data_IF_400653270480
#
_entry.id   IF_400653270480
#
_cell.length_a   1.000
_cell.length_b   1.000
_cell.length_c   1.000
_cell.angle_alpha   90.00
_cell.angle_beta   90.00
_cell.angle_gamma   90.00
#
_symmetry.space_group_name_H-M   'P 1'
#
loop_
_entity.id
_entity.type
_entity.pdbx_description
1 polymer ?
#
# COMPACT_ATOMS: atom_id res chain seq x y z
N UNK A 1 -7.97 12.77 10.11
CA UNK A 1 -8.15 13.92 9.31
C UNK A 1 -9.86 12.77 8.71
N UNK A 2 -10.67 13.52 8.87
CA UNK A 2 -12.21 12.63 8.68
C UNK A 2 -12.86 12.44 7.13
N UNK A 3 -12.42 13.64 6.43
CA UNK A 3 -12.36 13.23 4.94
C UNK A 3 -11.35 12.36 4.48
N UNK A 4 -10.92 11.10 4.73
CA UNK A 4 -9.96 10.39 4.38
C UNK A 4 -10.82 8.97 4.83
N UNK A 5 -9.95 7.72 4.46
CA UNK A 5 -11.00 6.44 4.70
C UNK A 5 -11.03 6.17 5.79
N UNK A 6 -12.98 5.47 5.89
CA UNK A 6 -13.21 5.33 6.97
C UNK A 6 -13.00 3.69 7.25
N UNK A 7 -12.95 3.54 8.80
CA UNK A 7 -12.64 2.10 9.61
C UNK A 7 -12.60 1.00 7.79
N UNK A 8 -11.75 0.21 7.79
CA UNK A 8 -11.79 -1.10 6.66
C UNK A 8 -12.92 -2.15 7.61
N UNK A 9 -13.57 -2.31 6.40
CA UNK A 9 -14.72 -3.19 6.89
C UNK A 9 -16.03 -3.19 7.68
N UNK A 10 -15.65 -2.11 8.91
CA UNK A 10 -16.79 -1.65 9.66
C UNK A 10 -17.05 0.06 9.19
N UNK A 11 -17.80 0.86 8.37
CA UNK A 11 -18.12 2.01 8.15
C UNK A 11 -18.42 2.67 9.13
N UNK A 12 -19.28 1.95 9.91
CA UNK A 12 -19.95 2.84 11.18
C UNK A 12 -19.12 2.44 12.79
N UNK A 13 -17.63 1.89 12.29
CA UNK A 13 -16.49 1.44 13.37
C UNK A 13 -15.79 2.52 13.85
N UNK A 14 -16.14 4.02 13.53
CA UNK A 14 -15.37 4.84 13.85
C UNK A 14 -15.89 5.63 15.13
N UNK A 15 -14.88 5.72 16.18
CA UNK A 15 -15.55 6.56 17.43
C UNK A 15 -16.78 7.55 17.49
N UNK A 16 -16.54 8.11 16.13
CA UNK A 16 -16.91 9.60 16.07
C UNK A 16 -18.51 9.09 15.71
N UNK A 17 -18.74 8.03 15.41
CA UNK A 17 -20.04 7.46 14.81
C UNK A 17 -21.27 7.26 15.67
N UNK A 18 -22.06 7.29 15.32
CA UNK A 18 -23.38 7.24 16.71
C UNK A 18 -23.56 6.09 16.98
N UNK A 19 -23.40 4.76 16.04
CA UNK A 19 -23.71 3.33 15.77
C UNK A 19 -22.66 2.75 16.24
N UNK A 20 -22.39 2.67 17.43
CA UNK A 20 -21.22 1.80 18.34
C UNK A 20 -22.42 0.66 18.38
N UNK A 21 -22.11 -0.37 17.93
CA UNK A 21 -22.50 -1.60 17.99
C UNK A 21 -21.79 -2.76 19.10
N UNK A 22 -21.04 -2.62 19.61
CA UNK A 22 -20.05 -3.39 20.30
C UNK A 22 -19.37 -2.82 21.81
N UNK A 23 -19.08 -3.28 22.77
CA UNK A 23 -19.08 -2.60 24.02
C UNK A 23 -17.64 -1.93 24.16
N UNK A 24 -16.59 -2.32 23.23
CA UNK A 24 -15.45 -1.73 23.64
C UNK A 24 -15.42 -0.26 22.28
N UNK A 25 -16.44 -0.55 21.63
CA UNK A 25 -16.35 0.75 20.21
C UNK A 25 -17.04 1.68 21.31
N UNK A 26 -18.33 1.49 22.22
CA UNK A 26 -19.14 2.42 23.06
C UNK A 26 -18.31 2.89 24.59
N UNK A 27 -17.32 2.07 24.46
CA UNK A 27 -16.06 2.60 25.84
C UNK A 27 -15.33 3.80 24.83
N UNK A 28 -14.57 3.57 23.93
CA UNK A 28 -14.16 3.94 22.71
C UNK A 28 -14.75 5.20 22.21
N UNK A 29 -16.00 5.58 22.23
CA UNK A 29 -16.71 6.94 22.07
C UNK A 29 -16.39 7.58 23.12
N UNK A 30 -16.55 6.60 24.70
CA UNK A 30 -17.11 8.11 25.81
C UNK A 30 -15.78 8.66 25.89
N UNK A 31 -14.57 7.72 25.69
CA UNK A 31 -13.18 8.48 25.55
C UNK A 31 -12.91 9.51 24.91
N UNK A 32 -13.78 8.88 23.34
CA UNK A 32 -13.83 10.23 22.24
C UNK A 32 -14.43 11.84 23.11
N UNK A 33 -15.21 11.62 23.20
CA UNK A 33 -16.25 12.10 23.78
C UNK A 33 -16.06 13.12 24.56
N UNK A 34 -15.01 12.47 25.42
CA UNK A 34 -14.41 13.07 26.52
C UNK A 34 -13.45 14.59 26.00
N UNK A 35 -13.15 14.51 25.16
CA UNK A 35 -12.02 15.36 24.39
C UNK A 35 -12.91 16.73 24.01
N UNK A 36 -12.97 17.49 24.53
CA UNK A 36 -13.40 19.31 24.74
C UNK A 36 -12.92 20.11 23.74
N UNK A 37 -11.46 19.59 23.53
CA UNK A 37 -10.82 20.73 22.47
C UNK A 37 -10.60 20.10 21.13
N UNK A 38 -10.63 20.88 19.91
CA UNK A 38 -10.32 20.22 18.75
C UNK A 38 -9.28 21.60 18.33
N UNK A 39 -8.30 21.04 17.60
CA UNK A 39 -7.31 22.05 17.05
C UNK A 39 -7.46 21.40 15.55
N UNK A 40 -7.35 22.53 14.50
CA UNK A 40 -7.63 22.51 13.29
C UNK A 40 -6.24 23.00 12.70
N UNK A 41 -6.00 22.52 11.75
CA UNK A 41 -4.52 22.57 11.34
C UNK A 41 -4.82 23.63 9.82
N UNK A 42 -4.49 24.83 9.27
CA UNK A 42 -5.01 25.45 8.07
C UNK A 42 -3.92 25.93 6.94
N UNK A 43 -2.64 25.14 7.39
CA UNK A 43 -1.70 25.78 6.39
C UNK A 43 -1.51 24.37 5.49
N UNK A 44 -1.32 24.16 4.93
CA UNK A 44 -1.05 23.15 3.36
C UNK A 44 0.40 23.50 3.36
N UNK A 45 1.23 21.85 3.71
CA UNK A 45 2.54 22.00 3.80
C UNK A 45 3.10 21.63 2.21
N UNK A 46 2.46 20.41 1.68
CA UNK A 46 2.93 19.35 0.69
C UNK A 46 2.64 20.20 -0.77
N UNK A 47 1.44 20.82 -1.17
CA UNK A 47 1.01 21.54 -1.88
C UNK A 47 1.12 22.93 -1.94
N UNK A 48 1.79 23.66 -3.23
CA UNK A 48 2.32 24.93 -3.13
C UNK A 48 1.46 25.57 -4.39
N UNK A 49 1.12 24.96 -5.36
CA UNK A 49 0.13 25.52 -6.65
C UNK A 49 -1.35 25.58 -5.93
N UNK A 50 -1.85 26.97 -6.09
CA UNK A 50 -2.95 27.35 -5.65
C UNK A 50 -3.84 26.68 -6.26
N UNK A 51 -4.07 26.76 -7.66
CA UNK A 51 -5.17 26.09 -8.87
C UNK A 51 -5.88 25.03 -8.19
N UNK A 52 -4.52 23.67 -7.78
CA UNK A 52 -4.47 22.83 -7.50
C UNK A 52 -5.44 22.60 -5.79
N UNK A 53 -4.57 23.42 -5.26
CA UNK A 53 -4.99 23.57 -3.56
C UNK A 53 -6.88 23.66 -3.77
N UNK A 54 -6.88 24.71 -4.63
CA UNK A 54 -8.72 24.84 -4.19
C UNK A 54 -9.60 23.67 -4.65
N UNK A 55 -8.61 23.05 -6.13
CA UNK A 55 -9.35 21.60 -6.60
C UNK A 55 -9.77 20.41 -5.59
N UNK A 56 -8.16 20.65 -4.15
CA UNK A 56 -8.03 19.73 -3.51
C UNK A 56 -8.99 19.46 -2.16
N UNK A 57 -8.86 21.08 -2.12
CA UNK A 57 -10.14 21.60 -0.80
C UNK A 57 -11.22 21.43 -1.29
N UNK A 58 -12.35 21.76 -2.33
CA UNK A 58 -13.52 21.64 -3.46
C UNK A 58 -13.73 19.31 -3.16
N UNK A 59 -12.59 18.68 -3.88
CA UNK A 59 -12.44 17.31 -3.84
C UNK A 59 -12.81 16.80 -2.35
N UNK A 60 -12.32 17.66 -0.99
CA UNK A 60 -12.68 17.31 0.31
C UNK A 60 -13.75 17.06 0.59
N UNK A 61 -14.79 18.07 0.14
CA UNK A 61 -16.02 18.41 0.83
C UNK A 61 -16.54 17.60 -0.24
N UNK A 62 -16.16 17.15 -1.19
CA UNK A 62 -17.43 16.62 -2.79
C UNK A 62 -18.60 18.38 -3.20
N UNK A 63 -17.27 19.56 -3.53
CA UNK A 63 -18.05 20.15 -3.98
C UNK A 63 -17.17 20.50 -5.08
N UNK A 64 -16.44 19.62 -5.81
CA UNK A 64 -15.95 20.41 -7.41
C UNK A 64 -17.32 20.63 -8.57
N UNK A 65 -16.38 21.15 -9.46
CA UNK A 65 -17.20 21.82 -10.16
C UNK A 65 -16.61 21.31 -11.53
N UNK A 66 -17.28 22.03 -12.67
CA UNK A 66 -17.17 21.77 -13.88
C UNK A 66 -15.49 21.85 -14.04
N UNK A 67 -14.91 22.98 -13.73
CA UNK A 67 -13.38 23.29 -14.10
C UNK A 67 -12.77 22.19 -13.55
N UNK A 68 -12.85 21.94 -12.51
CA UNK A 68 -11.93 21.10 -11.92
C UNK A 68 -11.78 19.70 -12.23
N UNK A 69 -13.26 19.06 -12.72
CA UNK A 69 -13.21 17.87 -13.86
C UNK A 69 -12.09 17.95 -14.85
N UNK A 70 -12.60 18.88 -15.52
CA UNK A 70 -11.74 19.06 -16.70
C UNK A 70 -10.02 19.64 -16.10
N UNK A 71 -9.80 20.41 -15.44
CA UNK A 71 -8.31 19.89 -14.72
C UNK A 71 -8.00 18.32 -14.44
N UNK A 72 -8.57 17.52 -14.21
CA UNK A 72 -8.30 16.37 -13.79
C UNK A 72 -8.02 15.66 -15.31
N UNK A 73 -9.18 16.34 -16.16
CA UNK A 73 -9.06 15.57 -17.46
C UNK A 73 -7.79 15.69 -17.97
N UNK A 74 -6.84 16.70 -17.96
CA UNK A 74 -5.68 17.32 -18.28
C UNK A 74 -4.84 16.38 -18.56
N UNK A 75 -4.76 15.76 -16.77
CA UNK A 75 -3.91 15.06 -16.75
C UNK A 75 -3.75 13.70 -16.87
N UNK A 76 -5.17 12.85 -18.06
CA UNK A 76 -5.05 12.04 -18.30
C UNK A 76 -4.26 11.14 -19.48
N UNK A 77 -3.80 10.24 -19.57
CA UNK A 77 -2.62 9.94 -20.05
C UNK A 77 -3.34 8.90 -21.72
N UNK A 78 -4.72 8.73 -21.58
CA UNK A 78 -5.83 8.15 -22.35
C UNK A 78 -6.27 8.82 -23.37
N UNK A 79 -6.50 10.58 -23.08
CA UNK A 79 -7.34 10.87 -24.31
C UNK A 79 -5.82 11.38 -24.79
N UNK A 80 -6.25 11.79 -26.78
CA UNK A 80 -5.70 11.87 -27.63
C UNK A 80 -5.60 13.06 -27.41
N UNK A 81 -6.04 14.10 -26.94
CA UNK A 81 -5.94 15.58 -26.77
C UNK A 81 -4.45 15.96 -26.00
N UNK A 82 -4.55 14.86 -24.95
CA UNK A 82 -2.79 15.21 -23.88
C UNK A 82 -2.00 15.13 -24.33
N UNK A 83 -0.76 15.91 -24.34
CA UNK A 83 0.39 15.07 -24.87
C UNK A 83 0.62 14.32 -24.51
N UNK A 84 1.70 13.78 -25.61
CA UNK A 84 1.99 12.14 -25.29
C UNK A 84 3.34 12.14 -23.89
N UNK A 85 2.82 11.12 -23.43
CA UNK A 85 3.59 11.36 -22.13
C UNK A 85 5.25 10.14 -22.71
N UNK A 86 5.96 10.56 -22.28
CA UNK A 86 7.24 9.90 -22.16
C UNK A 86 7.52 8.97 -21.00
N UNK A 87 7.22 7.70 -21.00
CA UNK A 87 7.87 6.80 -19.66
C UNK A 87 8.96 6.71 -19.43
N UNK A 88 10.27 6.97 -20.17
CA UNK A 88 11.14 6.99 -19.83
C UNK A 88 11.72 8.55 -18.95
N UNK A 89 11.20 9.52 -19.08
CA UNK A 89 11.83 10.62 -17.81
C UNK A 89 11.88 10.08 -16.78
N UNK A 90 12.73 10.35 -15.92
CA UNK A 90 12.95 10.39 -14.59
C UNK A 90 11.60 10.25 -13.80
N UNK A 91 11.03 10.98 -13.74
CA UNK A 91 9.47 11.49 -13.40
C UNK A 91 8.33 10.42 -13.73
N UNK A 92 8.62 9.87 -14.23
CA UNK A 92 7.68 8.42 -15.17
C UNK A 92 7.99 7.26 -14.83
N UNK A 93 9.57 7.25 -14.71
CA UNK A 93 10.16 5.85 -15.19
C UNK A 93 10.40 5.36 -13.20
N UNK A 94 10.45 6.52 -12.63
CA UNK A 94 10.36 5.93 -11.19
C UNK A 94 8.60 6.28 -10.13
N UNK A 95 8.10 6.41 -11.04
CA UNK A 95 6.60 6.78 -10.68
C UNK A 95 6.13 5.55 -9.71
N UNK A 96 5.11 5.85 -8.58
CA UNK A 96 4.45 4.74 -8.12
C UNK A 96 3.10 4.71 -8.74
N UNK A 97 2.58 3.89 -8.84
CA UNK A 97 1.57 3.19 -8.97
C UNK A 97 0.76 3.22 -7.94
N UNK A 98 -0.25 4.08 -7.63
CA UNK A 98 -1.56 4.10 -6.87
C UNK A 98 -2.85 3.61 -7.58
N UNK A 99 -3.69 2.21 -6.90
CA UNK A 99 -4.58 1.29 -7.25
C UNK A 99 -5.47 1.02 -6.03
N UNK A 100 -6.77 1.07 -6.39
CA UNK A 100 -7.92 0.43 -5.43
C UNK A 100 -8.22 -1.27 -5.33
N UNK A 101 -6.92 -1.62 -6.19
CA UNK A 101 -7.24 -3.10 -6.58
C UNK A 101 -5.91 -3.83 -5.98
N UNK A 102 -5.62 -4.78 -5.35
CA UNK A 102 -4.45 -5.32 -4.82
C UNK A 102 -4.21 -6.35 -6.09
N UNK A 103 -5.02 -7.00 -6.88
CA UNK A 103 -4.33 -7.61 -8.01
C UNK A 103 -3.55 -6.93 -9.10
N UNK A 104 -3.90 -5.93 -9.06
CA UNK A 104 -3.44 -5.16 -10.10
C UNK A 104 -1.73 -4.37 -9.38
N UNK A 105 -2.00 -3.85 -8.18
CA UNK A 105 -0.40 -3.41 -7.52
C UNK A 105 0.54 -4.34 -7.66
N UNK A 106 -0.45 -6.44 -8.01
CA UNK A 106 0.99 -7.21 -7.61
C UNK A 106 1.25 -7.47 -8.97
N UNK A 107 0.51 -7.53 -9.84
CA UNK A 107 0.87 -7.43 -11.23
C UNK A 107 1.58 -6.38 -11.52
N UNK A 108 1.41 -5.44 -11.10
CA UNK A 108 2.71 -3.92 -11.45
C UNK A 108 3.87 -4.34 -11.24
N UNK A 109 3.97 -4.96 -9.91
CA UNK A 109 5.25 -4.50 -8.91
C UNK A 109 5.55 -5.92 -9.55
N UNK A 110 5.38 -7.48 -9.98
CA UNK A 110 6.08 -7.94 -10.57
C UNK A 110 6.34 -7.61 -11.98
N UNK A 111 5.48 -7.18 -12.83
CA UNK A 111 5.83 -6.68 -14.39
C UNK A 111 7.07 -5.36 -13.93
N UNK A 112 7.22 -4.50 -12.99
CA UNK A 112 8.42 -3.47 -12.80
C UNK A 112 9.69 -4.44 -11.97
N UNK A 113 9.48 -5.24 -11.29
CA UNK A 113 10.50 -5.95 -11.18
C UNK A 113 11.61 -6.51 -12.30
N UNK A 114 10.55 -7.73 -12.99
CA UNK A 114 11.03 -7.90 -14.43
C UNK A 114 11.54 -6.76 -15.43
N UNK A 115 11.22 -5.86 -15.21
CA UNK A 115 11.59 -4.86 -16.25
C UNK A 115 13.13 -4.22 -15.26
N UNK A 116 12.81 -4.37 -13.69
CA UNK A 116 14.62 -3.50 -12.85
C UNK A 116 15.37 -4.83 -13.72
N UNK A 117 14.64 -6.18 -13.82
CA UNK A 117 16.10 -7.22 -13.82
C UNK A 117 16.42 -7.08 -15.04
N UNK A 118 15.44 -7.02 -16.27
CA UNK A 118 16.26 -6.89 -17.42
C UNK A 118 16.99 -5.91 -17.91
N UNK A 119 16.38 -4.34 -17.38
CA UNK A 119 17.43 -3.36 -17.28
C UNK A 119 18.60 -3.29 -17.11
N UNK A 120 18.88 -4.17 -15.85
CA UNK A 120 20.21 -3.75 -14.99
C UNK A 120 20.77 -4.63 -14.81
N UNK A 121 20.48 -5.68 -15.72
CA UNK A 121 21.27 -7.27 -15.66
C UNK A 121 21.31 -7.68 -14.42
N UNK A 122 20.37 -7.74 -13.90
CA UNK A 122 20.53 -8.39 -11.96
C UNK A 122 19.89 -9.76 -11.87
N UNK A 123 19.99 -10.67 -11.36
CA UNK A 123 19.78 -12.17 -11.11
C UNK A 123 17.87 -11.91 -10.23
N UNK A 124 17.38 -12.42 -10.99
CA UNK A 124 15.91 -12.37 -10.30
C UNK A 124 15.73 -13.69 -9.44
N UNK A 125 15.46 -13.76 -8.05
CA UNK A 125 15.54 -14.93 -6.79
C UNK A 125 14.10 -14.92 -6.68
N UNK A 126 13.74 -16.54 -6.51
CA UNK A 126 12.14 -16.75 -6.61
C UNK A 126 12.86 -17.63 -4.70
N UNK A 127 12.17 -16.94 -3.71
CA UNK A 127 12.18 -17.50 -2.15
C UNK A 127 10.61 -18.10 -2.30
N UNK A 128 10.75 -19.63 -2.34
CA UNK A 128 9.36 -20.28 -1.91
C UNK A 128 9.51 -19.99 -0.06
N UNK A 129 8.32 -20.29 0.47
CA UNK A 129 8.35 -20.09 1.81
C UNK A 129 8.63 -22.01 2.13
N UNK A 130 9.32 -22.05 3.40
CA UNK A 130 9.00 -23.14 4.38
C UNK A 130 8.53 -23.48 4.97
N UNK A 131 7.71 -24.20 4.97
CA UNK A 131 6.32 -24.62 5.42
C UNK A 131 6.68 -26.01 6.31
N UNK A 132 6.40 -25.94 7.89
CA UNK A 132 6.63 -27.10 8.83
C UNK A 132 5.17 -27.33 9.93
N UNK A 133 5.48 -28.54 10.14
CA UNK A 133 4.25 -28.46 11.48
C UNK A 133 5.63 -29.25 12.79
N UNK A 134 5.18 -28.50 13.75
CA UNK A 134 6.23 -28.90 14.65
C UNK A 134 7.76 -29.26 14.04
N UNK A 135 8.49 -28.63 13.02
CA UNK A 135 9.73 -28.45 12.23
C UNK A 135 9.66 -29.56 11.82
N UNK A 136 9.28 -30.46 11.33
CA UNK A 136 9.03 -31.86 10.25
C UNK A 136 8.37 -31.03 9.30
N UNK A 137 8.85 -31.54 7.95
CA UNK A 137 8.74 -31.64 7.09
C UNK A 137 7.04 -32.22 6.40
N UNK A 138 6.15 -31.26 5.73
CA UNK A 138 4.94 -31.22 5.35
C UNK A 138 4.53 -32.53 4.50
N UNK A 139 3.93 -33.92 4.89
CA UNK A 139 3.70 -34.82 3.99
C UNK A 139 2.44 -34.65 2.47
N UNK A 140 2.16 -35.14 1.91
CA UNK A 140 1.92 -34.75 0.38
C UNK A 140 0.54 -33.73 0.61
N UNK A 141 -0.24 -35.06 1.76
CA UNK A 141 -1.89 -34.14 1.94
C UNK A 141 -1.94 -33.03 2.73
N UNK A 142 -0.83 -32.41 3.55
CA UNK A 142 -0.51 -31.97 4.21
C UNK A 142 -0.02 -30.37 3.15
N UNK A 143 0.94 -30.44 2.29
CA UNK A 143 1.43 -29.30 1.97
C UNK A 143 -0.09 -29.38 0.58
N UNK A 144 -1.01 -30.29 -0.06
CA UNK A 144 -2.22 -30.22 -0.50
C UNK A 144 -3.17 -29.20 0.48
N UNK A 145 -3.07 -29.25 1.85
CA UNK A 145 -4.03 -28.55 2.45
C UNK A 145 -3.36 -27.12 2.36
N UNK A 146 -2.14 -26.72 2.59
CA UNK A 146 -1.51 -25.43 2.73
C UNK A 146 -1.48 -25.18 1.36
N UNK A 147 -1.79 -25.55 0.36
CA UNK A 147 -1.27 -24.87 -1.26
C UNK A 147 -3.19 -24.11 -1.34
N UNK A 148 -3.79 -24.60 -0.44
CA UNK A 148 -5.36 -24.35 -0.81
C UNK A 148 -5.70 -23.23 0.52
N UNK A 149 -4.75 -23.00 1.39
CA UNK A 149 -4.66 -21.60 2.17
C UNK A 149 -5.26 -20.49 1.31
N UNK A 150 -5.79 -19.43 1.95
CA UNK A 150 -5.75 -18.21 1.43
C UNK A 150 -4.51 -17.04 1.96
N UNK A 151 -4.03 -16.38 0.99
CA UNK A 151 -3.25 -15.79 1.92
C UNK A 151 -3.20 -14.57 3.45
N UNK A 152 -4.77 -14.65 3.31
CA UNK A 152 -4.75 -14.26 4.86
C UNK A 152 -4.75 -15.26 5.93
N UNK A 153 -5.19 -16.36 5.40
CA UNK A 153 -4.61 -17.94 6.10
C UNK A 153 -3.39 -18.12 6.81
N UNK A 154 -2.17 -17.20 6.00
CA UNK A 154 -0.87 -17.41 6.10
C UNK A 154 -0.11 -16.57 6.64
N UNK A 155 -1.09 -15.44 7.55
CA UNK A 155 -0.14 -14.36 8.32
C UNK A 155 0.12 -13.12 6.94
N UNK A 156 -0.53 -13.31 5.50
CA UNK A 156 -0.75 -12.67 4.54
C UNK A 156 0.85 -12.80 4.06
N UNK A 157 1.61 -13.86 4.06
CA UNK A 157 2.65 -14.09 3.63
C UNK A 157 2.34 -15.34 1.97
N UNK A 158 2.71 -14.48 0.55
CA UNK A 158 2.84 -15.23 -0.34
C UNK A 158 3.68 -16.59 -0.62
N UNK A 159 3.11 -17.54 -1.24
CA UNK A 159 3.46 -18.26 -1.61
C UNK A 159 4.79 -18.60 -2.26
N UNK A 160 5.13 -17.23 -2.83
CA UNK A 160 6.37 -16.89 -3.26
C UNK A 160 6.83 -15.53 -3.42
N UNK A 161 7.87 -15.27 -3.00
CA UNK A 161 8.81 -14.22 -3.54
C UNK A 161 9.43 -13.58 -4.27
N UNK A 162 9.62 -12.87 -4.97
CA UNK A 162 10.55 -12.55 -5.93
C UNK A 162 11.71 -11.32 -5.32
N UNK A 163 12.82 -11.42 -5.60
CA UNK A 163 13.59 -10.36 -4.67
C UNK A 163 14.91 -10.19 -5.98
N UNK A 164 15.32 -9.21 -5.87
CA UNK A 164 16.39 -8.50 -7.17
C UNK A 164 17.25 -7.57 -6.30
N UNK A 165 18.29 -7.32 -6.40
CA UNK A 165 19.19 -6.21 -5.84
C UNK A 165 18.57 -4.83 -6.62
N UNK A 166 18.35 -3.97 -5.89
CA UNK A 166 17.61 -2.88 -6.40
C UNK A 166 16.25 -2.65 -6.00
N UNK A 167 15.71 -3.67 -5.95
CA UNK A 167 14.20 -3.65 -5.87
C UNK A 167 13.73 -2.39 -4.51
N UNK A 168 12.65 -2.00 -4.65
CA UNK A 168 12.08 -1.40 -3.68
C UNK A 168 10.96 -2.38 -2.58
N UNK A 169 11.63 -2.60 -1.32
CA UNK A 169 10.60 -3.22 -0.10
C UNK A 169 9.64 -2.44 0.18
N UNK A 170 9.05 -3.05 0.75
CA UNK A 170 8.41 -2.62 1.89
C UNK A 170 8.23 -3.86 3.18
N UNK A 171 8.68 -3.86 4.52
CA UNK A 171 8.31 -4.49 5.84
C UNK A 171 6.51 -4.57 6.08
N UNK A 172 6.10 -5.49 6.08
CA UNK A 172 4.58 -6.15 6.44
C UNK A 172 4.49 -6.68 7.45
N UNK A 173 5.53 -7.04 8.59
CA UNK A 173 5.38 -7.14 9.94
C UNK A 173 5.80 -6.35 10.74
N UNK A 174 5.64 -6.18 12.06
CA UNK A 174 6.40 -5.37 13.33
C UNK A 174 7.63 -6.53 13.50
N UNK A 175 9.11 -6.24 13.35
CA UNK A 175 10.03 -6.95 13.38
C UNK A 175 10.99 -6.27 14.90
N UNK A 176 11.02 -5.06 14.75
CA UNK A 176 11.56 -4.36 15.78
C UNK A 176 11.42 -2.88 15.97
N UNK A 177 9.90 -2.74 16.52
CA UNK A 177 9.57 -1.23 16.44
C UNK A 177 10.51 -0.48 16.86
N UNK A 178 11.46 -0.96 18.47
CA UNK A 178 12.13 0.30 18.82
C UNK A 178 13.30 0.46 17.77
N UNK A 179 13.92 -0.22 16.86
CA UNK A 179 15.17 -0.21 16.25
C UNK A 179 14.22 0.81 14.43
N UNK A 180 12.72 0.98 14.50
CA UNK A 180 11.97 1.50 13.40
C UNK A 180 11.83 0.45 12.52
N UNK A 181 11.93 -1.16 12.53
CA UNK A 181 11.62 -2.06 11.57
C UNK A 181 10.02 -2.44 11.57
N UNK A 182 9.16 -1.91 11.67
CA UNK A 182 7.80 -1.88 11.77
C UNK A 182 7.05 -1.90 9.92
N UNK A 183 5.96 -2.70 10.41
CA UNK A 183 5.10 -2.72 9.19
C UNK A 183 5.22 -1.02 8.34
N UNK A 184 5.54 -1.24 7.20
CA UNK A 184 5.27 0.14 6.08
C UNK A 184 6.80 0.80 6.22
N UNK A 185 7.71 0.46 6.86
CA UNK A 185 8.69 0.48 6.69
C UNK A 185 9.43 0.33 5.22
N UNK A 186 10.08 1.14 4.31
CA UNK A 186 10.14 1.07 3.12
C UNK A 186 12.04 0.95 2.76
N UNK A 187 12.33 0.23 1.71
CA UNK A 187 13.63 -0.08 1.81
C UNK A 187 14.34 -0.25 0.43
N UNK A 188 15.19 -0.40 0.23
CA UNK A 188 16.01 -1.24 -1.32
C UNK A 188 16.90 -2.19 -1.01
N UNK A 189 16.78 -3.17 -1.48
CA UNK A 189 17.56 -4.62 -1.15
C UNK A 189 19.17 -3.77 -1.85
N UNK A 190 20.04 -3.87 -1.38
CA UNK A 190 21.53 -3.71 -1.71
C UNK A 190 22.01 -4.81 -2.16
N UNK A 191 22.19 -5.80 -0.99
CA UNK A 191 22.32 -7.20 -1.64
C UNK A 191 21.66 -8.19 -1.04
N UNK A 192 21.84 -9.25 -1.39
CA UNK A 192 21.38 -10.77 -1.28
C UNK A 192 22.42 -11.59 -1.38
N UNK A 193 22.31 -12.26 0.34
CA UNK A 193 23.26 -13.29 0.74
C UNK A 193 22.21 -14.06 0.73
N UNK A 194 22.93 -15.46 0.13
CA UNK A 194 22.80 -16.78 -0.01
C UNK A 194 23.26 -17.49 1.08
N UNK A 195 22.35 -18.84 2.32
CA UNK A 195 23.10 -19.65 3.19
C UNK A 195 23.58 -20.41 2.36
N UNK A 196 25.11 -20.89 2.93
CA UNK A 196 25.56 -21.62 2.04
C UNK A 196 24.76 -23.29 2.65
N UNK A 197 23.85 -23.49 3.07
CA UNK A 197 23.14 -24.66 3.34
C UNK A 197 21.63 -24.92 1.99
N UNK A 198 21.68 -23.84 1.27
CA UNK A 198 21.11 -23.53 0.11
C UNK A 198 21.48 -23.48 -1.21
#
# INVERSE_FOLDING_TARGET
DFHQFPPVGNGTGALYMELCKNRFAVQGRDIYQSFNKAVILTKQMRVRDKRWMALLNRLRTGSCDEDDIEELHNLRLDLGRNPPTDFTDPGWATATLITPRNAARKMWNAAALRRHCHLRGTRLYSCPPEDTIGGEALSPAQRMMVARKKVKETGNLPHRVELAVGMKAMVVLNIATEADLANGTRGTITKIVLDDRE
#
